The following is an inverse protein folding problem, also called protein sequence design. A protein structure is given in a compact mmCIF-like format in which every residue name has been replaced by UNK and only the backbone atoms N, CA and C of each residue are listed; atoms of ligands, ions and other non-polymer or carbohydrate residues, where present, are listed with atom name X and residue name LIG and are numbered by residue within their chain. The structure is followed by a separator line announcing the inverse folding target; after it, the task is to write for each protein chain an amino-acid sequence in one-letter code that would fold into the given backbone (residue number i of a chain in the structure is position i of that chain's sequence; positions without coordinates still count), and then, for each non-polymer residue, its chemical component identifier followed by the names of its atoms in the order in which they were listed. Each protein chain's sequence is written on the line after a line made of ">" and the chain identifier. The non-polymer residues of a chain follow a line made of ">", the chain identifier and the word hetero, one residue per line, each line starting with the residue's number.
data_IF_432058630148
#
_entry.id   IF_432058630148
#
_cell.length_a   1.000
_cell.length_b   1.000
_cell.length_c   1.000
_cell.angle_alpha   90.00
_cell.angle_beta   90.00
_cell.angle_gamma   90.00
#
_symmetry.space_group_name_H-M   'P 1'
#
loop_
_entity.id
_entity.type
_entity.pdbx_description
1 polymer ?
#
# COMPACT_ATOMS: atom_id res chain seq x y z
N UNK A 1 -24.53 -11.06 27.27
CA UNK A 1 -25.34 -9.86 26.65
C UNK A 1 -25.59 -10.72 25.31
N UNK A 2 -26.79 -11.56 24.38
CA UNK A 2 -26.22 -11.59 23.27
C UNK A 2 -26.44 -10.09 22.58
N UNK A 3 -25.28 -10.22 21.37
CA UNK A 3 -25.06 -9.18 21.11
C UNK A 3 -25.84 -9.42 19.17
N UNK A 4 -27.01 -8.51 19.18
CA UNK A 4 -27.68 -8.76 18.37
C UNK A 4 -27.28 -9.26 16.58
N UNK A 5 -27.51 -10.31 16.06
CA UNK A 5 -27.12 -10.30 14.71
C UNK A 5 -27.83 -9.49 13.50
N UNK A 6 -27.56 -8.12 13.71
CA UNK A 6 -28.78 -7.23 13.35
C UNK A 6 -27.11 -6.07 12.32
N UNK A 7 -25.79 -6.28 12.99
CA UNK A 7 -25.22 -5.65 12.57
C UNK A 7 -24.35 -5.95 11.38
N UNK A 8 -24.48 -6.90 10.59
CA UNK A 8 -23.32 -7.37 9.17
C UNK A 8 -24.47 -6.75 8.06
N UNK A 9 -25.68 -5.97 7.97
CA UNK A 9 -26.05 -5.41 6.77
C UNK A 9 -26.07 -3.83 6.60
N UNK A 10 -25.68 -3.05 7.93
CA UNK A 10 -25.65 -1.90 8.43
C UNK A 10 -23.47 -1.89 8.18
N UNK A 11 -23.08 -2.47 8.41
CA UNK A 11 -21.67 -2.75 8.01
C UNK A 11 -21.56 -3.04 6.55
N UNK A 12 -22.15 -3.91 6.04
CA UNK A 12 -22.31 -4.40 4.13
C UNK A 12 -22.75 -3.25 3.82
N UNK A 13 -23.57 -1.63 3.82
CA UNK A 13 -24.15 -0.58 3.78
C UNK A 13 -23.03 0.03 3.61
N UNK A 14 -21.93 0.03 4.64
CA UNK A 14 -21.00 1.48 4.73
C UNK A 14 -19.74 0.99 3.79
N UNK A 15 -19.74 -0.49 3.72
CA UNK A 15 -18.79 -1.23 2.58
C UNK A 15 -18.60 -0.04 0.94
N UNK A 16 -20.43 0.16 0.57
CA UNK A 16 -20.29 1.13 -0.94
C UNK A 16 -20.02 2.20 -0.77
N UNK A 17 -19.80 2.86 0.43
CA UNK A 17 -19.31 4.39 0.38
C UNK A 17 -17.90 4.67 -0.23
N UNK A 18 -17.33 3.83 -0.46
CA UNK A 18 -16.10 3.80 -1.08
C UNK A 18 -16.23 4.44 -2.36
N UNK A 19 -16.94 3.41 -3.16
CA UNK A 19 -16.75 3.11 -4.77
C UNK A 19 -18.22 4.31 -4.80
N UNK A 20 -19.05 4.96 -4.15
CA UNK A 20 -20.21 5.71 -4.28
C UNK A 20 -19.56 7.18 -4.14
N UNK A 21 -18.59 7.67 -2.90
CA UNK A 21 -17.74 8.54 -2.67
C UNK A 21 -17.15 8.88 -4.06
N UNK A 22 -16.48 8.20 -4.69
CA UNK A 22 -15.91 8.32 -5.58
C UNK A 22 -16.44 9.05 -7.27
N UNK A 23 -17.63 8.27 -7.00
CA UNK A 23 -18.88 7.83 -7.93
C UNK A 23 -19.99 9.32 -8.21
N UNK A 24 -19.42 9.85 -6.56
CA UNK A 24 -20.45 11.21 -6.45
C UNK A 24 -19.45 12.33 -6.42
N UNK A 25 -18.14 12.26 -6.81
CA UNK A 25 -16.89 13.43 -6.88
C UNK A 25 -16.97 13.42 -8.05
N UNK A 26 -17.09 12.38 -8.97
CA UNK A 26 -16.91 12.29 -10.74
C UNK A 26 -17.99 13.01 -11.18
N UNK A 27 -19.67 12.07 -10.67
CA UNK A 27 -20.87 12.29 -10.73
C UNK A 27 -21.71 13.91 -10.32
N UNK A 28 -21.15 14.12 -9.51
CA UNK A 28 -21.89 15.39 -8.61
C UNK A 28 -21.15 16.22 -8.66
N UNK A 29 -19.58 16.31 -7.57
CA UNK A 29 -18.82 17.51 -7.81
C UNK A 29 -18.27 17.97 -8.68
N UNK A 30 -17.91 16.91 -10.06
CA UNK A 30 -17.17 17.48 -11.10
C UNK A 30 -18.12 18.28 -11.95
N UNK A 31 -19.28 17.81 -12.01
CA UNK A 31 -20.74 19.06 -13.15
C UNK A 31 -20.97 20.22 -12.45
N UNK A 32 -20.72 19.99 -10.66
CA UNK A 32 -21.27 21.11 -10.14
C UNK A 32 -20.29 22.40 -10.39
N UNK A 33 -18.97 21.75 -9.93
CA UNK A 33 -17.70 22.61 -10.17
C UNK A 33 -17.58 23.38 -11.72
N UNK A 34 -18.31 22.63 -12.87
CA UNK A 34 -18.00 23.03 -14.39
C UNK A 34 -18.98 24.19 -14.19
N UNK A 35 -20.63 24.03 -13.71
CA UNK A 35 -21.55 24.21 -14.00
C UNK A 35 -21.49 25.83 -12.62
N UNK A 36 -20.21 25.97 -11.35
CA UNK A 36 -19.86 27.12 -11.25
C UNK A 36 -19.41 27.96 -11.95
N UNK A 37 -18.51 27.62 -12.88
CA UNK A 37 -18.06 28.64 -14.05
C UNK A 37 -18.50 29.56 -15.14
N UNK A 38 -19.95 29.24 -14.75
CA UNK A 38 -20.91 29.83 -15.66
C UNK A 38 -22.12 30.88 -14.70
N UNK A 39 -21.36 30.90 -13.27
CA UNK A 39 -22.41 31.56 -12.18
C UNK A 39 -21.50 33.04 -12.10
N UNK A 40 -21.76 33.76 -11.11
CA UNK A 40 -20.77 34.74 -10.31
C UNK A 40 -20.07 34.04 -9.44
N UNK A 41 -19.83 32.75 -9.21
CA UNK A 41 -18.39 32.22 -8.38
C UNK A 41 -17.27 31.67 -9.02
N UNK A 42 -17.62 31.92 -10.63
CA UNK A 42 -16.79 31.76 -11.78
C UNK A 42 -15.04 31.72 -11.33
N UNK A 43 -14.59 32.46 -10.42
CA UNK A 43 -13.58 32.94 -9.99
C UNK A 43 -13.11 31.79 -8.81
N UNK A 44 -13.52 31.14 -8.40
CA UNK A 44 -13.44 29.63 -7.23
C UNK A 44 -12.82 28.46 -8.25
N UNK A 45 -13.53 28.11 -9.66
CA UNK A 45 -13.44 26.65 -9.92
C UNK A 45 -12.28 27.20 -11.13
N UNK A 46 -11.91 28.69 -11.32
CA UNK A 46 -11.06 29.10 -11.87
C UNK A 46 -9.61 29.20 -11.12
N UNK A 47 -9.59 29.54 -10.03
CA UNK A 47 -8.67 29.98 -9.31
C UNK A 47 -7.88 27.84 -9.11
N UNK A 48 -8.66 27.33 -9.01
CA UNK A 48 -8.54 25.76 -8.30
C UNK A 48 -8.12 25.25 -9.75
N UNK A 49 -8.82 25.17 -11.40
CA UNK A 49 -8.47 24.90 -12.38
C UNK A 49 -6.58 25.33 -12.79
N UNK A 50 -6.44 26.37 -12.08
CA UNK A 50 -5.38 27.42 -12.76
C UNK A 50 -4.31 26.61 -11.81
N UNK A 51 -4.75 26.63 -10.23
CA UNK A 51 -3.14 25.89 -9.59
C UNK A 51 -3.49 24.33 -9.91
N UNK A 52 -4.45 23.44 -10.39
CA UNK A 52 -4.49 22.00 -10.93
C UNK A 52 -3.80 22.00 -12.31
N UNK A 53 -3.95 23.55 -13.03
CA UNK A 53 -2.72 23.39 -13.98
C UNK A 53 -1.74 23.79 -14.18
N UNK A 54 -1.15 24.53 -13.35
CA UNK A 54 0.66 25.00 -12.78
C UNK A 54 1.22 23.37 -11.76
N UNK A 55 0.16 23.04 -11.14
CA UNK A 55 0.70 21.77 -10.52
C UNK A 55 0.33 20.39 -11.43
N UNK A 56 0.12 20.62 -12.76
CA UNK A 56 0.45 19.29 -13.67
C UNK A 56 1.17 18.14 -13.26
N UNK A 57 1.95 18.70 -12.83
CA UNK A 57 3.94 17.87 -13.12
C UNK A 57 3.59 17.14 -11.45
N UNK A 58 3.51 17.51 -10.76
CA UNK A 58 3.52 17.67 -8.90
C UNK A 58 2.85 16.27 -8.51
N UNK A 59 1.67 15.78 -9.10
CA UNK A 59 1.84 14.42 -9.07
C UNK A 59 3.00 13.65 -9.36
N UNK A 60 3.54 13.57 -10.58
CA UNK A 60 4.63 12.72 -11.11
C UNK A 60 5.72 12.78 -10.43
N UNK A 61 6.25 13.93 -9.32
CA UNK A 61 7.27 14.04 -8.19
C UNK A 61 7.47 13.23 -7.46
N UNK A 62 6.50 12.28 -7.19
CA UNK A 62 6.98 11.10 -6.18
C UNK A 62 6.53 10.27 -6.51
N UNK A 63 5.72 10.06 -7.79
CA UNK A 63 4.99 8.11 -7.70
C UNK A 63 5.53 8.33 -8.93
N UNK A 64 6.09 6.99 -9.31
CA UNK A 64 6.30 6.17 -10.54
C UNK A 64 5.76 5.23 -10.64
N UNK A 65 5.90 4.51 -11.76
CA UNK A 65 5.30 3.07 -12.55
C UNK A 65 6.62 2.08 -11.45
N UNK A 66 6.21 1.56 -11.04
CA UNK A 66 6.92 -0.25 -10.84
C UNK A 66 7.14 -0.61 -12.21
N UNK A 67 7.07 -0.52 -12.96
CA UNK A 67 7.51 -0.91 -14.24
C UNK A 67 9.65 -0.92 -14.05
N UNK A 68 9.38 -1.64 -14.92
CA UNK A 68 11.54 -2.09 -15.13
C UNK A 68 11.86 -1.05 -15.88
N UNK A 69 11.34 -0.32 -16.99
CA UNK A 69 12.13 0.60 -17.76
C UNK A 69 12.01 1.92 -16.44
N UNK A 70 11.09 2.51 -15.81
CA UNK A 70 10.78 3.05 -15.14
C UNK A 70 11.96 3.20 -13.98
N UNK A 71 11.91 1.60 -12.87
CA UNK A 71 12.97 1.94 -12.46
C UNK A 71 14.44 2.36 -12.88
N UNK A 72 14.52 1.67 -14.32
CA UNK A 72 15.89 1.60 -14.26
C UNK A 72 16.15 3.07 -14.84
N UNK A 73 15.16 3.86 -15.60
CA UNK A 73 15.83 5.42 -15.76
C UNK A 73 15.53 6.25 -14.35
N UNK A 74 15.21 5.75 -13.41
CA UNK A 74 15.29 6.78 -11.91
C UNK A 74 16.72 6.15 -11.00
N UNK A 75 17.40 5.04 -11.67
CA UNK A 75 18.51 4.40 -10.74
C UNK A 75 19.76 4.91 -12.22
N UNK A 76 19.33 5.49 -13.25
CA UNK A 76 20.30 5.90 -14.07
C UNK A 76 20.51 7.62 -13.93
N UNK A 77 19.99 8.12 -13.48
CA UNK A 77 20.43 9.72 -12.86
C UNK A 77 21.70 9.46 -11.97
N UNK A 78 22.40 8.68 -11.48
CA UNK A 78 23.47 9.01 -11.12
C UNK A 78 23.19 8.70 -9.11
N UNK A 79 24.03 9.53 -8.44
CA UNK A 79 23.63 9.48 -6.91
C UNK A 79 22.67 10.66 -6.42
N UNK A 80 22.17 10.13 -5.48
CA UNK A 80 21.37 10.93 -4.79
C UNK A 80 19.45 10.93 -5.12
N UNK A 81 19.65 9.83 -5.44
CA UNK A 81 18.40 9.00 -5.76
C UNK A 81 18.08 8.60 -4.74
N UNK A 82 16.87 8.52 -4.27
CA UNK A 82 16.18 7.36 -3.23
C UNK A 82 14.67 6.17 -3.95
N UNK A 83 14.64 5.25 -4.31
CA UNK A 83 13.41 4.71 -4.63
C UNK A 83 12.86 3.99 -3.37
N UNK A 84 11.67 4.37 -3.12
CA UNK A 84 10.83 3.42 -2.31
C UNK A 84 9.88 2.05 -3.36
N UNK A 85 10.09 0.77 -3.33
CA UNK A 85 9.67 0.04 -3.28
C UNK A 85 8.76 -0.67 -2.53
N UNK A 86 7.37 -0.73 -2.78
CA UNK A 86 6.45 -2.15 -1.51
C UNK A 86 6.43 -3.42 -2.83
N UNK A 87 7.41 -4.38 -1.97
CA UNK A 87 7.55 -5.64 -3.28
C UNK A 87 6.59 -6.11 -3.57
N UNK A 88 5.84 -6.85 -2.42
CA UNK A 88 4.60 -7.88 -2.19
C UNK A 88 3.25 -7.17 -3.27
N UNK A 89 3.39 -5.26 -3.28
CA UNK A 89 2.11 -4.64 -3.53
C UNK A 89 0.66 -5.68 -2.96
N UNK A 90 -0.41 -5.51 -3.86
CA UNK A 90 -1.67 -5.97 -4.03
C UNK A 90 -1.80 -7.18 -3.18
N UNK A 91 -0.51 -7.73 -3.54
CA UNK A 91 -0.60 -9.34 -3.16
C UNK A 91 -0.48 -9.47 -1.31
N UNK A 92 0.04 -8.38 -0.60
CA UNK A 92 0.57 -8.21 0.45
C UNK A 92 -0.58 -7.30 1.35
N UNK A 93 -1.66 -6.44 0.52
CA UNK A 93 -2.89 -6.13 1.02
C UNK A 93 -4.47 -6.82 1.29
N UNK A 94 -4.45 -8.42 0.89
CA UNK A 94 -4.80 -8.92 1.18
C UNK A 94 -4.64 -9.75 2.69
N UNK A 95 -3.42 -9.44 2.70
CA UNK A 95 -2.84 -10.35 4.26
C UNK A 95 -2.53 -9.41 5.39
N UNK A 96 -3.46 -8.31 5.15
CA UNK A 96 -2.80 -7.30 5.94
C UNK A 96 -4.19 -7.21 7.22
N UNK A 97 -3.98 -8.34 7.80
CA UNK A 97 -4.93 -8.73 9.14
C UNK A 97 -4.31 -7.84 10.15
N UNK A 98 -5.05 -7.85 11.04
CA UNK A 98 -4.44 -7.51 12.71
C UNK A 98 -3.53 -8.42 13.63
N UNK A 99 -2.36 -8.30 13.25
CA UNK A 99 -1.38 -9.16 14.37
C UNK A 99 -0.83 -10.53 13.58
N UNK A 100 -1.12 -10.06 12.19
CA UNK A 100 0.12 -10.91 10.72
C UNK A 100 0.84 -10.44 10.62
N UNK A 101 2.51 -10.74 10.09
CA UNK A 101 3.55 -10.26 9.85
C UNK A 101 3.96 -11.22 8.44
N UNK A 102 3.06 -10.87 7.37
CA UNK A 102 3.38 -11.83 6.43
C UNK A 102 3.83 -10.80 5.21
N UNK A 103 4.98 -10.93 4.66
CA UNK A 103 4.85 -10.30 3.77
C UNK A 103 5.54 -11.16 1.76
N UNK A 104 4.92 -11.04 1.27
CA UNK A 104 5.08 -11.40 -0.02
C UNK A 104 6.72 -11.19 -0.92
N UNK A 105 7.94 -12.19 -0.22
CA UNK A 105 8.84 -11.47 -0.88
C UNK A 105 9.62 -12.90 -1.40
N UNK A 106 9.46 -14.13 -1.05
CA UNK A 106 10.21 -14.84 -1.12
C UNK A 106 10.44 -15.18 -2.53
N UNK A 107 9.61 -15.33 -3.62
CA UNK A 107 9.82 -15.17 -4.91
C UNK A 107 10.37 -13.95 -5.76
N UNK A 108 9.69 -13.02 -5.37
CA UNK A 108 9.85 -11.46 -5.84
C UNK A 108 11.26 -11.09 -6.12
N UNK A 109 12.33 -11.37 -6.43
CA UNK A 109 13.59 -11.46 -6.51
C UNK A 109 14.09 -10.38 -7.74
N UNK A 110 13.05 -9.70 -8.67
CA UNK A 110 13.52 -8.70 -9.43
C UNK A 110 13.87 -7.38 -9.50
N UNK A 111 13.56 -6.76 -7.98
CA UNK A 111 14.12 -5.41 -7.67
C UNK A 111 15.66 -5.89 -6.97
N UNK A 112 16.03 -7.08 -6.60
CA UNK A 112 17.63 -7.38 -6.43
C UNK A 112 18.03 -6.89 -7.78
N UNK A 113 17.85 -8.01 -8.75
CA UNK A 113 18.71 -7.94 -10.12
C UNK A 113 18.42 -6.51 -10.51
N UNK A 114 17.28 -6.00 -10.62
CA UNK A 114 17.96 -4.52 -11.04
C UNK A 114 18.71 -3.46 -10.18
N UNK A 115 18.50 -3.57 -8.77
CA UNK A 115 19.86 -3.12 -7.91
C UNK A 115 21.42 -3.63 -8.30
N UNK A 116 21.19 -4.83 -8.72
CA UNK A 116 22.66 -5.24 -9.16
C UNK A 116 23.23 -4.42 -10.50
N UNK A 117 22.18 -4.78 -10.98
CA UNK A 117 22.45 -4.09 -12.59
C UNK A 117 22.85 -2.36 -12.25
N UNK A 118 22.42 -1.51 -11.19
CA UNK A 118 22.97 -0.30 -11.28
C UNK A 118 23.76 0.07 -10.20
N UNK A 119 24.18 -1.11 -9.20
CA UNK A 119 25.11 -0.78 -8.13
C UNK A 119 24.03 -0.27 -7.09
N UNK A 120 22.45 0.01 -6.85
CA UNK A 120 22.33 0.31 -5.96
C UNK A 120 22.40 -0.13 -4.79
N UNK A 121 22.35 0.23 -3.64
CA UNK A 121 22.22 -0.08 -2.08
C UNK A 121 20.42 -0.66 -1.98
N UNK A 122 20.55 -1.93 -1.93
CA UNK A 122 19.57 -2.17 -1.22
C UNK A 122 19.02 -1.77 0.68
N UNK A 123 18.25 -0.98 0.82
CA UNK A 123 17.98 -0.53 1.91
C UNK A 123 16.47 -1.42 2.49
N UNK A 124 17.03 -2.49 3.40
CA UNK A 124 16.06 -3.04 4.63
C UNK A 124 15.36 -2.03 5.22
N UNK A 125 14.14 -1.81 4.96
CA UNK A 125 12.68 -1.07 5.97
C UNK A 125 11.77 -2.00 6.24
N UNK A 126 10.86 -1.88 7.69
CA UNK A 126 10.05 -2.95 7.91
C UNK A 126 8.87 -1.73 8.93
N UNK A 127 8.01 -1.52 8.57
CA UNK A 127 6.63 -0.62 9.20
C UNK A 127 5.93 -1.59 10.31
N UNK A 128 6.09 -1.36 11.38
CA UNK A 128 5.18 -2.01 12.58
C UNK A 128 4.13 -1.03 12.79
N UNK A 129 3.27 -1.60 12.93
CA UNK A 129 1.38 -0.50 13.38
C UNK A 129 0.43 -0.32 12.02
N UNK A 130 0.85 -0.74 11.08
CA UNK A 130 0.73 -0.88 9.17
C UNK A 130 -0.87 -1.67 9.34
N UNK A 131 -0.42 -2.77 10.01
CA UNK A 131 -2.33 -3.95 10.09
C UNK A 131 -3.22 -3.59 10.86
N UNK A 132 -2.82 -2.44 11.80
CA UNK A 132 -3.63 -2.04 13.10
C UNK A 132 -4.72 -1.41 12.48
N UNK A 133 -4.29 -0.58 11.75
CA UNK A 133 -4.81 1.10 11.69
C UNK A 133 -6.08 0.68 11.20
N UNK A 134 -6.40 -0.18 10.52
CA UNK A 134 -7.93 -0.67 10.10
C UNK A 134 -8.21 -2.19 10.26
N UNK A 135 -9.14 -2.66 10.44
CA UNK A 135 -10.18 -4.06 10.58
C UNK A 135 -10.21 -4.15 9.14
N UNK A 136 -9.98 -5.46 8.57
CA UNK A 136 -9.86 -5.70 6.85
C UNK A 136 -10.90 -7.02 6.96
N UNK A 137 -12.04 -6.90 6.18
CA UNK A 137 -12.98 -7.88 6.35
C UNK A 137 -12.34 -9.14 5.44
N UNK A 138 -12.17 -9.99 5.38
CA UNK A 138 -11.83 -11.58 5.08
C UNK A 138 -13.26 -12.00 4.54
N UNK A 139 -12.98 -12.50 3.46
CA UNK A 139 -14.38 -13.47 2.88
C UNK A 139 -14.18 -14.39 2.94
N UNK A 140 -14.61 -15.93 3.58
CA UNK A 140 -14.70 -16.99 3.43
C UNK A 140 -14.66 -17.72 2.06
N UNK A 141 -13.97 -18.32 1.46
CA UNK A 141 -13.67 -18.87 0.13
C UNK A 141 -15.21 -19.48 -0.50
N UNK A 142 -15.84 -19.96 0.48
CA UNK A 142 -17.41 -20.67 -0.14
C UNK A 142 -18.54 -19.24 0.04
N UNK A 143 -18.14 -17.94 0.10
CA UNK A 143 -19.13 -17.01 0.57
C UNK A 143 -19.28 -16.20 -1.25
N UNK A 144 -20.66 -15.59 -1.07
CA UNK A 144 -21.02 -14.94 -2.31
C UNK A 144 -20.02 -13.89 -2.23
N UNK A 145 -19.51 -13.40 -1.28
CA UNK A 145 -18.77 -11.82 -1.79
C UNK A 145 -17.24 -12.51 -2.17
N UNK A 146 -17.13 -13.52 -1.76
CA UNK A 146 -15.20 -14.25 -2.59
C UNK A 146 -15.70 -14.42 -3.51
N UNK A 147 -16.86 -15.38 -3.92
CA UNK A 147 -16.67 -15.30 -5.35
C UNK A 147 -17.06 -13.93 -6.51
N UNK A 148 -17.82 -13.01 -5.66
CA UNK A 148 -17.71 -11.75 -6.83
C UNK A 148 -16.34 -11.17 -6.73
N UNK A 149 -15.55 -10.71 -5.37
CA UNK A 149 -14.10 -10.55 -4.86
C UNK A 149 -13.74 -11.14 -6.39
N UNK A 150 -13.73 -12.45 -6.49
CA UNK A 150 -12.81 -13.06 -7.39
C UNK A 150 -13.27 -13.08 -9.05
N UNK A 151 -13.80 -12.71 -8.87
CA UNK A 151 -15.18 -12.21 -10.10
C UNK A 151 -14.28 -10.91 -10.98
N UNK A 152 -14.46 -10.09 -9.32
CA UNK A 152 -13.73 -8.41 -9.80
C UNK A 152 -12.53 -8.57 -9.95
N UNK A 153 -11.29 -9.48 -9.14
CA UNK A 153 -10.64 -9.42 -9.41
C UNK A 153 -10.12 -10.12 -10.88
N UNK A 154 -11.04 -10.80 -11.53
CA UNK A 154 -10.68 -11.08 -12.42
C UNK A 154 -10.82 -10.31 -13.94
N UNK A 155 -11.46 -9.13 -13.66
CA UNK A 155 -11.71 -8.27 -14.79
C UNK A 155 -10.97 -7.37 -14.88
N UNK A 156 -10.88 -6.87 -13.20
CA UNK A 156 -9.98 -5.22 -13.53
C UNK A 156 -8.67 -5.48 -12.90
N UNK A 157 -8.25 -6.91 -12.65
CA UNK A 157 -6.76 -6.91 -12.35
C UNK A 157 -6.16 -6.86 -10.48
N UNK A 158 -7.22 -6.20 -9.67
CA UNK A 158 -6.93 -5.96 -8.47
C UNK A 158 -7.99 -6.55 -7.65
N UNK A 159 -8.10 -6.50 -6.29
CA UNK A 159 -8.54 -7.12 -5.30
C UNK A 159 -9.56 -6.08 -4.84
N UNK A 160 -10.81 -5.83 -4.78
CA UNK A 160 -12.02 -5.13 -3.73
C UNK A 160 -11.68 -5.48 -2.58
N UNK A 161 -10.47 -4.30 -1.71
CA UNK A 161 -10.05 -4.70 -0.36
C UNK A 161 -10.87 -3.45 0.40
N UNK A 162 -11.67 -4.65 1.49
CA UNK A 162 -13.03 -3.91 2.23
C UNK A 162 -12.31 -4.08 3.36
N UNK A 163 -12.27 -3.11 4.00
CA UNK A 163 -11.64 -2.57 5.31
C UNK A 163 -12.72 -1.47 6.46
N UNK A 164 -12.42 -1.34 7.42
CA UNK A 164 -12.82 -0.20 8.71
C UNK A 164 -12.33 0.01 9.39
N UNK A 165 -12.68 1.49 9.56
CA UNK A 165 -12.14 2.04 11.32
C UNK A 165 -12.64 2.51 12.28
N UNK A 166 -12.56 3.53 12.85
CA UNK A 166 -13.28 4.47 13.15
C UNK A 166 -14.26 5.69 12.16
N UNK A 167 -15.50 6.11 13.07
CA UNK A 167 -16.19 7.26 12.58
C UNK A 167 -15.88 8.85 13.51
N UNK A 168 -16.87 9.21 12.81
CA UNK A 168 -16.33 10.60 13.51
C UNK A 168 -17.37 10.85 14.89
N UNK A 169 -17.91 10.19 14.96
CA UNK A 169 -18.50 9.76 16.76
C UNK A 169 -17.78 9.07 17.39
N UNK A 170 -17.73 9.27 18.40
CA UNK A 170 -17.37 8.17 19.62
C UNK A 170 -17.92 6.67 19.47
N UNK A 171 -17.31 5.71 19.22
CA UNK A 171 -17.52 4.17 19.26
C UNK A 171 -17.87 4.37 17.98
N UNK A 172 -18.28 4.75 16.74
CA UNK A 172 -18.69 4.75 15.74
C UNK A 172 -17.72 4.16 14.46
N UNK A 173 -18.43 2.93 13.95
CA UNK A 173 -17.39 2.50 12.54
C UNK A 173 -17.26 3.37 11.66
N UNK A 174 -16.08 3.71 10.99
CA UNK A 174 -16.46 4.31 10.12
C UNK A 174 -14.95 4.11 8.79
N UNK A 175 -14.70 5.19 8.04
CA UNK A 175 -13.30 5.12 7.69
C UNK A 175 -12.15 5.88 7.98
N UNK A 176 -11.96 6.64 8.98
CA UNK A 176 -10.72 7.00 9.90
C UNK A 176 -10.18 6.03 10.25
N UNK A 177 -8.48 6.35 9.88
CA UNK A 177 -8.27 4.64 10.70
C UNK A 177 -7.75 4.84 12.46
N UNK A 178 -7.93 3.79 13.04
CA UNK A 178 -7.56 3.41 13.89
C UNK A 178 -6.58 4.64 15.00
N UNK A 179 -6.70 5.01 16.13
CA UNK A 179 -5.54 6.34 16.60
C UNK A 179 -4.38 4.78 17.02
N UNK A 180 -3.57 4.46 16.63
CA UNK A 180 -2.16 3.57 16.60
C UNK A 180 -1.07 4.03 15.80
N UNK A 181 -0.08 3.31 16.72
CA UNK A 181 0.98 4.56 16.53
C UNK A 181 1.32 3.56 14.95
N UNK A 182 2.10 4.10 14.07
CA UNK A 182 2.79 3.63 13.08
C UNK A 182 4.71 4.16 12.89
N UNK A 183 5.02 3.18 12.94
CA UNK A 183 6.56 2.87 13.50
C UNK A 183 7.30 2.09 12.23
N UNK A 184 8.02 3.29 11.47
CA UNK A 184 8.83 2.41 9.78
C UNK A 184 10.35 2.52 10.88
N UNK A 185 10.66 1.09 10.37
CA UNK A 185 11.88 1.01 10.81
C UNK A 185 12.82 0.87 10.08
N UNK A 186 14.10 1.92 9.72
CA UNK A 186 15.14 1.64 8.25
C UNK A 186 16.18 0.95 8.63
N UNK A 187 16.87 -0.12 8.40
CA UNK A 187 18.08 -0.97 8.57
C UNK A 187 18.83 -0.53 7.92
N UNK A 188 20.61 -1.05 8.18
CA UNK A 188 21.37 -0.99 7.56
C UNK A 188 21.88 -1.03 5.73
N UNK A 189 22.16 -0.12 5.15
CA UNK A 189 21.94 0.05 3.55
C UNK A 189 22.81 -1.32 3.38
N UNK A 190 22.51 -2.59 2.57
CA UNK A 190 23.26 -3.98 2.41
C UNK A 190 23.88 -3.23 0.59
N UNK A 191 25.37 -2.82 0.80
CA UNK A 191 25.58 -2.23 -0.44
C UNK A 191 26.02 -3.32 -1.71
N UNK A 192 25.28 -3.20 -2.57
CA UNK A 192 25.75 -4.00 -4.15
C UNK A 192 26.85 -3.61 -5.50
N UNK A 193 27.06 -4.69 -5.67
CA UNK A 193 28.49 -4.41 -6.30
C UNK A 193 27.28 -4.05 -8.44
N UNK A 194 27.63 -3.58 -8.92
CA UNK A 194 27.60 -2.71 -10.50
C UNK A 194 27.97 -3.96 -11.30
N UNK A 195 27.10 -5.00 -11.76
CA UNK A 195 26.88 -6.00 -12.40
C UNK A 195 26.06 -6.03 -13.75
N UNK A 196 26.05 -5.36 -14.86
CA UNK A 196 25.45 -5.42 -16.13
C UNK A 196 24.09 -6.72 -16.53
N UNK A 197 24.39 -8.12 -16.25
CA UNK A 197 24.43 -9.34 -16.44
C UNK A 197 24.01 -10.44 -15.24
N UNK A 198 23.52 -9.73 -14.30
CA UNK A 198 23.59 -10.69 -12.82
C UNK A 198 23.43 -12.17 -13.06
N UNK A 199 24.44 -13.04 -12.92
CA UNK A 199 23.60 -14.52 -12.85
C UNK A 199 22.17 -14.46 -11.57
N UNK A 200 21.53 -15.84 -11.59
CA UNK A 200 20.51 -16.06 -10.70
C UNK A 200 20.96 -16.67 -9.37
N UNK A 201 22.37 -17.32 -9.36
CA UNK A 201 22.20 -17.18 -7.92
C UNK A 201 22.87 -16.66 -7.32
N UNK A 202 23.80 -15.27 -7.73
CA UNK A 202 23.81 -14.10 -7.08
C UNK A 202 22.84 -13.27 -6.85
N UNK A 203 22.10 -12.83 -7.44
CA UNK A 203 20.34 -12.66 -7.31
C UNK A 203 19.81 -13.41 -5.91
N UNK A 204 19.83 -14.22 -5.89
CA UNK A 204 19.30 -15.44 -4.83
C UNK A 204 20.22 -14.84 -3.41
N UNK A 205 21.09 -14.85 -3.32
CA UNK A 205 22.27 -14.58 -2.54
C UNK A 205 22.25 -13.51 -2.09
N UNK A 206 22.19 -12.24 -2.68
CA UNK A 206 21.36 -10.84 -2.15
C UNK A 206 20.01 -10.95 -1.67
N UNK A 207 19.51 -11.44 -2.40
CA UNK A 207 17.80 -11.63 -2.27
C UNK A 207 17.89 -12.13 -0.68
N UNK A 208 18.40 -13.77 -0.65
CA UNK A 208 18.87 -13.80 0.58
C UNK A 208 19.21 -12.90 1.96
N UNK A 209 20.69 -12.06 1.66
CA UNK A 209 21.10 -11.46 2.74
C UNK A 209 19.87 -10.43 2.89
N UNK A 210 19.04 -9.50 2.20
CA UNK A 210 18.23 -8.78 2.42
C UNK A 210 16.97 -9.41 3.08
N UNK A 211 16.51 -10.48 3.03
CA UNK A 211 15.46 -11.43 3.70
C UNK A 211 16.08 -11.51 4.83
N UNK A 212 17.29 -11.90 5.33
CA UNK A 212 17.82 -11.92 6.74
C UNK A 212 18.11 -10.60 7.22
N UNK A 213 18.32 -9.52 6.78
CA UNK A 213 18.45 -8.23 7.27
C UNK A 213 16.83 -7.55 7.83
N UNK A 214 16.06 -7.41 6.95
CA UNK A 214 14.78 -7.56 7.11
C UNK A 214 14.16 -8.23 8.28
N UNK A 215 14.60 -9.70 8.46
CA UNK A 215 14.22 -10.90 9.91
C UNK A 215 14.87 -10.20 11.00
N UNK A 216 16.13 -10.08 10.74
CA UNK A 216 17.16 -9.29 12.26
C UNK A 216 16.36 -8.20 12.42
N UNK A 217 15.88 -7.19 11.37
CA UNK A 217 15.22 -6.20 11.55
C UNK A 217 13.92 -5.87 12.73
N UNK A 218 13.42 -6.93 11.88
CA UNK A 218 11.34 -7.60 13.16
C UNK A 218 11.88 -7.81 13.88
N UNK A 219 13.52 -8.75 14.17
CA UNK A 219 13.18 -9.38 15.69
C UNK A 219 13.73 -8.38 16.80
N UNK A 220 14.62 -7.58 16.25
CA UNK A 220 15.21 -6.21 17.33
C UNK A 220 13.99 -5.60 17.75
N UNK A 221 13.08 -4.86 16.75
CA UNK A 221 11.84 -4.36 17.05
C UNK A 221 10.77 -4.74 17.71
N UNK A 222 10.05 -5.88 17.36
CA UNK A 222 9.11 -6.65 17.56
C UNK A 222 8.60 -6.43 19.02
N UNK A 223 9.06 -6.60 19.88
CA UNK A 223 8.75 -6.71 21.55
C UNK A 223 8.49 -4.86 21.57
N UNK A 224 9.64 -3.74 21.44
CA UNK A 224 8.95 -2.43 21.58
C UNK A 224 7.82 -2.20 21.13
N UNK A 225 7.09 -2.29 20.05
CA UNK A 225 6.16 -2.46 18.71
C UNK A 225 5.08 -3.46 19.36
N UNK A 226 4.87 -3.80 20.60
CA UNK A 226 3.27 -4.77 21.09
C UNK A 226 3.37 -5.83 20.50
N UNK A 227 4.62 -6.64 19.59
CA UNK A 227 4.34 -8.10 18.72
C UNK A 227 4.63 -8.90 20.21
N UNK A 228 4.37 -10.32 20.21
CA UNK A 228 4.94 -11.34 20.77
C UNK A 228 6.27 -11.58 20.48
N UNK A 229 7.30 -11.88 21.88
CA UNK A 229 8.28 -12.74 21.50
C UNK A 229 8.36 -14.13 20.58
N UNK A 230 7.24 -14.70 20.21
CA UNK A 230 6.57 -15.83 19.90
C UNK A 230 6.41 -16.28 18.42
N UNK A 231 6.42 -14.17 18.12
CA UNK A 231 5.49 -13.99 16.81
C UNK A 231 6.87 -14.26 15.60
N UNK A 232 6.57 -14.33 14.72
CA UNK A 232 8.06 -14.75 13.66
C UNK A 232 7.44 -14.08 12.35
N UNK A 233 8.57 -12.80 11.59
CA UNK A 233 7.89 -12.90 10.20
C UNK A 233 8.00 -13.78 9.22
N UNK A 234 6.94 -13.72 8.66
CA UNK A 234 7.00 -14.62 7.42
C UNK A 234 6.80 -14.65 5.82
N UNK A 235 7.82 -14.93 5.09
CA UNK A 235 8.23 -14.36 3.99
C UNK A 235 7.01 -15.87 3.38
N UNK A 236 6.33 -15.53 1.78
CA UNK A 236 5.96 -15.50 0.72
C UNK A 236 5.86 -15.61 -0.38
#
# INVERSE_FOLDING_TARGET
>A
MPCSKKTDYLQSLSLLQWPLGYLAIFFILQPLFIGLLFTSLWLLPTLYFVWLFLDWKTPNQGVCSVSQPAINYLLSHGTGNLLGIVVGGVGEALQSVPNTTTLILQKRKGFVRTALQHGAHLVPTFTFGETEVYDQVLFHEDSRMYKFQSFFRWIFGFYFCVFYGQGFCQDSVGLLPYHKPIVTIVGEPLPLPRVESPSPEMVDKYHELYMDALYKLFEQHKVQHGYSKTQKLLFL
#
